data_IF_801209899014
#
_entry.id   IF_801209899014
#
_cell.length_a   1.000
_cell.length_b   1.000
_cell.length_c   1.000
_cell.angle_alpha   90.00
_cell.angle_beta   90.00
_cell.angle_gamma   90.00
#
_symmetry.space_group_name_H-M   'P 1'
#
loop_
_entity.id
_entity.type
_entity.pdbx_description
1 polymer ?
#
# COMPACT_ATOMS: atom_id res chain seq x y z
N UNK A 1 7.90 6.71 -14.76
CA UNK A 1 9.04 7.29 -14.41
C UNK A 1 9.26 8.98 -14.40
N UNK A 2 9.55 9.24 -13.20
CA UNK A 2 10.02 11.02 -13.21
C UNK A 2 11.35 11.29 -13.02
N UNK A 3 12.17 12.26 -13.79
CA UNK A 3 13.66 12.59 -13.71
C UNK A 3 13.60 13.58 -12.63
N UNK A 4 14.50 12.85 -11.31
CA UNK A 4 14.87 13.52 -10.36
C UNK A 4 16.33 13.64 -10.09
N UNK A 5 16.91 15.18 -10.32
CA UNK A 5 18.32 15.12 -10.03
C UNK A 5 19.38 14.71 -11.07
N UNK A 6 18.78 14.26 -12.50
CA UNK A 6 19.09 13.21 -13.11
C UNK A 6 19.24 11.97 -13.17
N UNK A 7 18.35 11.60 -12.29
CA UNK A 7 17.95 10.23 -12.38
C UNK A 7 16.71 10.08 -12.39
N UNK A 8 16.27 9.11 -13.10
CA UNK A 8 14.73 8.17 -13.46
C UNK A 8 14.34 7.50 -11.90
N UNK A 9 13.60 8.34 -11.31
CA UNK A 9 12.64 7.79 -10.33
C UNK A 9 11.22 6.94 -10.83
N UNK A 10 11.43 5.99 -10.28
CA UNK A 10 9.76 4.84 -10.54
C UNK A 10 8.61 5.65 -9.99
N UNK A 11 7.22 5.83 -10.76
CA UNK A 11 6.58 6.41 -10.57
C UNK A 11 5.42 5.48 -10.92
N UNK A 12 4.96 4.64 -10.48
CA UNK A 12 3.36 3.63 -10.76
C UNK A 12 2.18 3.65 -9.61
N UNK A 13 1.06 2.93 -10.11
CA UNK A 13 0.17 3.11 -9.91
C UNK A 13 -0.56 1.93 -9.58
N UNK A 14 -1.99 2.11 -8.59
CA UNK A 14 -2.31 0.54 -8.63
C UNK A 14 -3.81 0.77 -9.47
N UNK A 15 -3.62 -1.14 -10.63
CA UNK A 15 -4.52 -1.28 -11.50
C UNK A 15 -4.93 -2.38 -11.95
N UNK A 16 -6.41 -2.76 -12.03
CA UNK A 16 -6.36 -3.99 -12.46
C UNK A 16 -6.48 -4.80 -13.24
N UNK A 17 -6.87 -6.05 -13.78
CA UNK A 17 -7.06 -6.48 -14.79
C UNK A 17 -7.53 -7.72 -14.53
N UNK A 18 -8.27 -8.51 -15.81
CA UNK A 18 -9.35 -9.70 -15.00
C UNK A 18 -8.63 -10.98 -16.15
N UNK A 19 -8.83 -11.73 -15.32
CA UNK A 19 -8.92 -12.94 -16.22
C UNK A 19 -10.20 -14.33 -15.65
N UNK A 20 -10.47 -15.13 -16.66
CA UNK A 20 -11.43 -16.10 -16.53
C UNK A 20 -10.66 -17.53 -16.53
N UNK A 21 -9.51 -17.37 -16.99
CA UNK A 21 -8.30 -18.83 -17.32
C UNK A 21 -7.38 -18.52 -16.76
N UNK A 22 -6.64 -17.29 -15.56
CA UNK A 22 -5.58 -17.18 -15.41
C UNK A 22 -4.13 -16.94 -15.92
N UNK A 23 -4.95 -17.34 -17.24
CA UNK A 23 -3.39 -16.97 -18.48
C UNK A 23 -4.04 -15.79 -19.34
N UNK A 24 -4.77 -15.49 -20.24
CA UNK A 24 -5.30 -14.48 -20.40
C UNK A 24 -5.78 -13.13 -19.79
N UNK A 25 -5.22 -12.11 -19.41
CA UNK A 25 -5.77 -10.95 -18.87
C UNK A 25 -6.00 -9.89 -19.46
N UNK A 26 -7.18 -9.50 -19.66
CA UNK A 26 -7.35 -8.08 -19.81
C UNK A 26 -7.61 -6.32 -19.10
N UNK A 27 -6.78 -6.21 -19.15
CA UNK A 27 -6.30 -5.28 -18.35
C UNK A 27 -7.65 -3.58 -18.66
N UNK A 28 -7.90 -3.26 -17.34
CA UNK A 28 -9.06 -2.28 -17.60
C UNK A 28 -8.79 -0.77 -17.86
N UNK A 29 -7.12 -0.68 -17.80
CA UNK A 29 -6.24 0.39 -18.43
C UNK A 29 -6.60 1.74 -17.49
N UNK A 30 -7.10 1.95 -16.04
CA UNK A 30 -7.53 2.81 -15.42
C UNK A 30 -6.20 2.56 -14.07
N UNK A 31 -5.99 3.99 -13.41
CA UNK A 31 -5.70 3.79 -11.79
C UNK A 31 -7.18 3.77 -10.84
N UNK A 32 -6.82 2.90 -9.79
CA UNK A 32 -7.82 2.97 -8.79
C UNK A 32 -7.79 3.37 -7.49
N UNK A 33 -6.58 4.05 -7.45
CA UNK A 33 -6.09 4.77 -6.27
C UNK A 33 -5.95 5.95 -6.77
N UNK A 34 -6.68 7.46 -5.99
CA UNK A 34 -6.09 8.47 -6.06
C UNK A 34 -4.85 8.78 -5.54
N UNK A 35 -3.79 10.09 -6.09
CA UNK A 35 -2.66 10.32 -5.03
C UNK A 35 -3.31 11.50 -4.09
N UNK A 36 -2.96 11.46 -2.94
CA UNK A 36 -2.79 12.43 -2.16
C UNK A 36 -1.39 13.26 -1.82
N UNK A 37 -0.55 12.91 -1.83
CA UNK A 37 1.01 13.47 -1.56
C UNK A 37 1.23 14.49 -2.76
N UNK A 38 0.84 13.92 -3.83
CA UNK A 38 1.73 14.79 -5.29
C UNK A 38 1.21 14.19 -6.79
N UNK A 39 0.51 14.09 -7.64
CA UNK A 39 0.43 14.13 -9.03
C UNK A 39 1.19 12.39 -9.39
N UNK A 40 2.27 12.64 -8.76
CA UNK A 40 3.62 11.59 -9.30
C UNK A 40 3.67 10.88 -8.10
N UNK A 41 2.81 10.74 -6.55
CA UNK A 41 2.49 9.74 -5.86
C UNK A 41 2.57 8.46 -6.58
N UNK A 42 3.70 7.31 -6.15
CA UNK A 42 3.91 6.15 -6.38
C UNK A 42 3.01 5.24 -5.22
N UNK A 43 2.40 4.32 -6.17
CA UNK A 43 1.41 3.67 -5.20
C UNK A 43 1.76 2.09 -5.75
N UNK A 44 2.13 0.97 -4.37
CA UNK A 44 2.26 -0.39 -5.11
C UNK A 44 2.08 -1.49 -3.82
N UNK A 45 2.19 -2.23 -4.09
CA UNK A 45 1.58 -3.58 -3.24
C UNK A 45 0.36 -3.89 -2.45
N UNK A 46 -0.89 -3.23 -3.66
CA UNK A 46 -2.65 -3.83 -2.95
C UNK A 46 -2.06 -5.61 -1.99
N UNK A 47 -2.68 -5.20 -1.46
CA UNK A 47 -3.14 -6.92 -0.36
C UNK A 47 -4.62 -5.91 -0.66
N UNK A 48 -5.42 -7.00 -0.73
CA UNK A 48 -6.52 -7.01 -1.35
C UNK A 48 -7.73 -8.44 -0.76
N UNK A 49 -8.28 -8.45 0.33
CA UNK A 49 -9.36 -9.06 0.86
C UNK A 49 -10.81 -8.75 1.08
N UNK A 50 -11.81 -9.67 1.10
CA UNK A 50 -13.23 -9.68 1.31
C UNK A 50 -13.44 -10.05 2.99
N UNK A 51 -14.19 -9.10 3.20
CA UNK A 51 -14.84 -8.58 4.89
C UNK A 51 -16.14 -8.14 4.85
N UNK A 52 -16.73 -8.32 5.68
CA UNK A 52 -18.37 -8.09 6.33
C UNK A 52 -18.87 -7.37 4.83
N UNK A 53 -18.70 -7.92 3.90
CA UNK A 53 -19.14 -7.40 2.73
C UNK A 53 -19.07 -6.59 1.93
N UNK A 54 -17.88 -5.98 2.37
CA UNK A 54 -16.71 -5.28 1.04
C UNK A 54 -15.18 -5.64 1.21
N UNK A 55 -14.69 -5.23 -0.05
CA UNK A 55 -12.93 -5.06 -0.14
C UNK A 55 -12.82 -4.09 0.18
N UNK A 56 -11.23 -4.25 1.07
CA UNK A 56 -10.93 -4.00 1.80
C UNK A 56 -8.91 -4.14 1.20
N UNK A 57 -8.47 -2.65 1.07
CA UNK A 57 -7.66 -2.49 0.26
C UNK A 57 -6.29 -2.04 1.36
N UNK A 58 -5.45 -2.95 1.89
CA UNK A 58 -4.08 -2.09 1.93
C UNK A 58 -2.79 -1.87 0.90
N UNK A 59 -2.69 -0.90 0.87
CA UNK A 59 -1.27 -0.53 0.02
C UNK A 59 -0.25 0.18 0.43
N UNK A 60 1.14 0.35 0.01
CA UNK A 60 1.79 1.30 0.23
C UNK A 60 1.74 2.53 -0.88
N UNK A 61 2.34 3.90 0.05
CA UNK A 61 2.34 4.87 -1.15
C UNK A 61 3.75 5.67 -0.89
N UNK A 62 4.07 6.79 -1.12
CA UNK A 62 5.52 7.27 -1.12
C UNK A 62 5.20 8.61 -2.57
N UNK A 63 6.08 9.49 -1.79
CA UNK A 63 6.33 10.26 -2.77
C UNK A 63 7.22 10.20 -4.00
N UNK A 64 7.43 10.79 -5.03
CA UNK A 64 8.31 10.26 -6.37
C UNK A 64 9.94 10.52 -6.26
N UNK A 65 10.38 11.76 -5.49
CA UNK A 65 11.64 11.99 -4.84
C UNK A 65 11.92 11.44 -3.54
N UNK A 66 13.39 11.19 -3.38
CA UNK A 66 13.75 11.21 -2.11
C UNK A 66 13.63 10.56 -1.21
N UNK A 67 12.36 9.32 -1.30
CA UNK A 67 11.46 8.43 -0.89
C UNK A 67 12.54 7.17 0.09
N UNK A 68 13.78 7.42 0.44
CA UNK A 68 14.21 6.15 1.26
C UNK A 68 14.36 6.88 2.39
N UNK A 69 14.20 8.14 2.60
CA UNK A 69 14.11 8.65 4.50
C UNK A 69 12.77 8.98 4.97
N UNK A 70 12.41 9.60 6.09
CA UNK A 70 10.95 9.35 6.86
C UNK A 70 9.97 10.32 6.42
N UNK A 71 10.42 11.34 5.52
CA UNK A 71 9.44 12.31 5.13
C UNK A 71 8.77 11.83 4.18
N UNK A 72 9.73 11.59 2.48
CA UNK A 72 9.39 11.15 1.60
C UNK A 72 9.22 9.95 1.54
N UNK A 73 9.57 8.50 2.41
CA UNK A 73 9.48 7.09 2.12
C UNK A 73 8.17 6.92 2.43
N UNK A 74 7.84 5.13 2.47
CA UNK A 74 6.38 4.74 2.04
C UNK A 74 5.45 4.54 3.67
N UNK A 75 4.65 5.04 3.44
CA UNK A 75 3.06 4.71 4.05
C UNK A 75 2.12 3.59 3.73
N UNK A 76 1.72 3.53 4.88
CA UNK A 76 1.09 2.23 4.28
C UNK A 76 -0.69 2.79 4.45
N UNK A 77 -1.37 2.44 3.23
CA UNK A 77 -2.62 3.15 2.64
C UNK A 77 -4.01 2.61 3.17
N UNK A 78 -4.93 3.05 2.98
CA UNK A 78 -6.03 2.03 3.19
C UNK A 78 -6.93 2.68 1.99
N UNK A 79 -8.22 1.89 1.11
CA UNK A 79 -9.33 2.00 0.65
C UNK A 79 -10.28 0.68 0.97
N UNK A 80 -11.18 1.31 0.59
CA UNK A 80 -12.55 0.13 0.15
C UNK A 80 -13.66 0.11 -0.72
N UNK A 81 -13.93 -0.71 -1.46
CA UNK A 81 -14.38 -1.23 -2.28
C UNK A 81 -15.86 -1.81 -2.04
N UNK A 82 -16.88 -1.94 -3.24
CA UNK A 82 -18.17 -3.06 -3.22
C UNK A 82 -17.63 -3.89 -4.19
N UNK A 83 -16.59 -3.56 -5.32
CA UNK A 83 -16.76 -4.01 -6.87
C UNK A 83 -15.24 -4.45 -7.29
N UNK A 84 -14.48 -3.96 -6.59
CA UNK A 84 -13.10 -4.18 -7.23
C UNK A 84 -12.42 -2.90 -7.96
N UNK A 85 -13.38 -1.91 -8.35
CA UNK A 85 -13.26 -1.18 -9.48
C UNK A 85 -13.20 0.24 -9.09
N UNK A 86 -13.93 0.76 -8.45
CA UNK A 86 -14.69 1.65 -7.28
C UNK A 86 -14.22 1.60 -6.28
N UNK A 87 -13.12 2.62 -5.81
CA UNK A 87 -12.16 2.78 -4.67
C UNK A 87 -12.27 3.88 -3.68
N UNK A 88 -12.56 3.88 -3.08
CA UNK A 88 -12.61 4.81 -1.43
C UNK A 88 -11.62 5.18 -1.00
N UNK A 89 -10.52 5.43 -0.92
CA UNK A 89 -9.46 5.67 -0.21
C UNK A 89 -9.38 6.45 1.09
N UNK A 90 -8.91 5.89 2.02
CA UNK A 90 -9.24 6.71 3.26
C UNK A 90 -8.09 6.10 4.38
N UNK A 91 -6.44 6.69 4.01
CA UNK A 91 -5.30 6.71 4.64
C UNK A 91 -5.50 6.88 5.95
N UNK A 92 -6.48 7.15 6.78
CA UNK A 92 -6.56 7.33 8.26
C UNK A 92 -6.94 6.18 9.41
N UNK A 93 -7.71 5.15 7.90
CA UNK A 93 -7.94 4.14 8.91
C UNK A 93 -6.90 2.99 8.65
N UNK A 94 -5.60 3.07 7.79
CA UNK A 94 -4.91 2.23 7.77
C UNK A 94 -4.47 1.82 9.22
N UNK A 95 -4.65 2.84 10.26
CA UNK A 95 -4.40 1.93 11.50
C UNK A 95 -2.74 2.07 12.55
N UNK A 96 -2.19 1.93 11.36
CA UNK A 96 -0.06 2.35 11.50
C UNK A 96 0.72 3.19 10.95
N UNK A 97 1.72 3.86 11.48
CA UNK A 97 2.37 4.74 10.79
C UNK A 97 3.75 4.35 11.26
N UNK A 98 5.06 4.68 10.81
CA UNK A 98 6.06 5.21 11.05
C UNK A 98 6.59 4.75 12.93
N UNK A 99 7.59 4.45 13.54
CA UNK A 99 7.91 4.19 14.50
C UNK A 99 8.22 5.82 15.24
N UNK A 100 8.53 6.28 16.15
CA UNK A 100 8.88 7.46 16.72
C UNK A 100 10.56 6.93 16.76
N UNK A 101 11.03 5.76 16.48
CA UNK A 101 12.70 5.24 16.70
C UNK A 101 12.65 3.88 16.21
N UNK A 102 14.16 3.25 15.95
CA UNK A 102 14.24 1.79 15.12
C UNK A 102 14.07 1.67 14.26
N UNK A 103 13.94 0.55 13.85
CA UNK A 103 14.09 -0.45 12.53
C UNK A 103 12.75 -0.04 11.21
N UNK A 104 11.73 0.56 11.88
CA UNK A 104 10.63 1.24 11.01
C UNK A 104 10.54 2.68 11.22
N UNK A 105 11.29 3.49 11.90
CA UNK A 105 10.92 4.95 12.07
C UNK A 105 11.12 5.56 10.97
N UNK A 106 12.04 5.05 9.33
CA UNK A 106 11.58 5.95 8.49
C UNK A 106 10.53 5.88 7.69
N UNK A 107 10.21 4.53 6.89
CA UNK A 107 9.30 3.50 6.14
C UNK A 107 8.49 2.36 6.78
N UNK A 108 7.15 2.49 6.59
CA UNK A 108 6.69 1.17 6.56
C UNK A 108 6.14 0.82 5.17
N UNK A 109 6.16 -0.68 4.79
CA UNK A 109 6.03 -1.22 3.47
C UNK A 109 5.35 -2.39 3.15
N UNK A 110 4.82 -2.23 2.45
CA UNK A 110 4.56 -4.10 1.31
C UNK A 110 3.50 -4.67 2.68
N UNK A 111 2.55 -4.00 2.29
CA UNK A 111 1.60 -4.52 3.55
C UNK A 111 1.29 -6.20 3.19
N UNK A 112 0.58 -6.90 4.26
CA UNK A 112 0.06 -8.55 3.60
C UNK A 112 -0.50 -8.37 4.67
N UNK A 113 -2.25 -8.80 4.42
CA UNK A 113 -3.14 -8.49 5.60
C UNK A 113 -3.78 -9.92 5.57
N UNK A 114 -3.80 -10.48 6.84
CA UNK A 114 -4.13 -11.81 6.81
C UNK A 114 -4.79 -12.51 8.42
N UNK A 115 -5.89 -13.64 8.13
CA UNK A 115 -7.00 -13.83 9.51
C UNK A 115 -6.07 -15.32 10.57
N UNK A 116 -5.90 -15.17 11.64
CA UNK A 116 -5.48 -16.68 11.84
C UNK A 116 -5.64 -16.06 12.96
N UNK A 117 -6.90 -17.44 13.77
CA UNK A 117 -7.39 -17.46 14.81
C UNK A 117 -8.46 -16.64 15.60
N UNK A 118 -9.26 -16.10 14.16
CA UNK A 118 -10.04 -15.04 14.64
C UNK A 118 -9.41 -13.47 14.74
N UNK A 119 -8.19 -13.59 14.80
CA UNK A 119 -7.49 -12.24 14.59
C UNK A 119 -7.10 -11.72 13.24
N UNK A 120 -6.86 -10.42 13.23
CA UNK A 120 -6.43 -9.82 11.79
C UNK A 120 -4.99 -9.24 11.95
N UNK A 121 -4.24 -9.80 11.32
CA UNK A 121 -2.94 -9.19 11.21
C UNK A 121 -2.30 -8.52 10.12
N UNK A 122 -1.11 -8.02 9.61
CA UNK A 122 -0.91 -7.11 9.31
C UNK A 122 0.90 -7.57 8.97
N UNK A 123 1.69 -8.04 7.95
CA UNK A 123 3.00 -8.67 8.04
C UNK A 123 3.58 -7.27 7.26
N UNK A 124 4.59 -6.55 7.10
CA UNK A 124 5.10 -4.76 6.85
C UNK A 124 6.52 -5.07 6.66
N UNK A 125 7.17 -4.30 5.95
CA UNK A 125 8.61 -4.51 6.09
C UNK A 125 9.04 -2.55 6.28
N UNK A 126 10.04 -2.82 7.44
CA UNK A 126 10.46 -1.39 7.96
C UNK A 126 11.48 -1.13 6.99
N UNK A 127 12.39 -0.06 7.23
CA UNK A 127 13.40 0.74 7.07
C UNK A 127 14.09 0.23 5.45
N UNK A 128 14.46 1.08 5.08
CA UNK A 128 15.26 0.78 3.33
C UNK A 128 14.53 -0.47 2.55
N UNK A 129 13.45 -0.20 2.81
CA UNK A 129 12.16 -1.20 2.22
C UNK A 129 12.61 -2.62 2.69
N UNK A 130 12.74 -2.71 3.97
CA UNK A 130 12.79 -3.98 4.55
C UNK A 130 14.31 -4.68 5.14
N UNK A 131 15.25 -4.08 4.44
CA UNK A 131 16.81 -4.31 4.87
C UNK A 131 16.98 -4.49 6.39
N UNK A 132 16.39 -3.65 6.74
CA UNK A 132 16.18 -3.15 9.16
C UNK A 132 15.50 -4.31 9.27
N UNK A 133 14.48 -5.21 8.65
CA UNK A 133 13.42 -6.02 8.98
C UNK A 133 12.16 -6.18 8.83
N UNK A 134 11.09 -6.74 9.00
CA UNK A 134 9.94 -7.12 9.14
C UNK A 134 8.93 -6.72 10.38
N UNK A 135 7.97 -6.35 10.47
CA UNK A 135 6.85 -6.54 11.41
C UNK A 135 5.73 -6.93 11.37
N UNK A 136 4.70 -7.65 12.46
CA UNK A 136 3.78 -7.97 12.56
C UNK A 136 3.07 -7.09 13.37
N UNK A 137 1.52 -6.30 12.91
CA UNK A 137 1.38 -5.65 13.80
C UNK A 137 -0.54 -6.58 13.30
N UNK A 138 -0.98 -6.13 14.89
CA UNK A 138 -2.80 -7.08 14.96
C UNK A 138 -3.49 -5.58 15.24
N UNK A 139 -4.60 -5.84 14.45
CA UNK A 139 -5.53 -4.89 14.74
C UNK A 139 -6.45 -5.17 15.63
N UNK A 140 -6.59 -3.41 16.14
CA UNK A 140 -7.10 -3.73 17.63
C UNK A 140 -8.57 -2.89 17.14
N UNK A 141 -9.67 -3.42 17.31
CA UNK A 141 -10.98 -2.80 16.52
C UNK A 141 -11.45 -3.57 15.65
N UNK A 142 -12.14 -2.83 14.37
CA UNK A 142 -12.78 -3.55 13.54
C UNK A 142 -12.33 -2.48 12.12
N UNK A 143 -12.67 -3.45 11.20
CA UNK A 143 -12.44 -2.77 9.71
C UNK A 143 -13.62 -1.52 8.90
#
# INVERSE_FOLDING_TARGET
WKLVDGRPEPVYKIRVAWSSDGLAWIKTGRDLIDSRLEEDEAQASPDVFLRDGRYHMFFCYRRSANFRGRENGYRIGYAVSADLLHWTRDDSKAGIDVSDDGWDSEMISYPHVFELDGETYMFYLGNQVGREGFGLARLEGAL
#
